data_IF_025743000709
#
_entry.id   IF_025743000709
#
_cell.length_a   1.000
_cell.length_b   1.000
_cell.length_c   1.000
_cell.angle_alpha   90.00
_cell.angle_beta   90.00
_cell.angle_gamma   90.00
#
_symmetry.space_group_name_H-M   'P 1'
#
loop_
_entity.id
_entity.type
_entity.pdbx_description
1 polymer ?
#
# COMPACT_ATOMS: atom_id res chain seq x y z
N UNK A 1 36.02 6.99 13.49
CA UNK A 1 36.15 6.63 11.78
C UNK A 1 35.04 5.68 11.41
N UNK A 2 33.94 5.35 11.94
CA UNK A 2 32.91 4.13 11.69
C UNK A 2 31.79 4.82 11.62
N UNK A 3 31.02 6.36 11.90
CA UNK A 3 30.54 6.73 11.85
C UNK A 3 30.07 7.36 10.27
N UNK A 4 31.33 7.44 9.18
CA UNK A 4 30.80 7.68 8.11
C UNK A 4 31.18 6.03 7.02
N UNK A 5 31.67 5.25 7.71
CA UNK A 5 31.11 3.89 6.76
C UNK A 5 29.77 2.75 7.44
N UNK A 6 29.30 3.21 8.41
CA UNK A 6 27.87 3.05 9.00
C UNK A 6 27.09 3.93 7.78
N UNK A 7 27.39 5.30 7.69
CA UNK A 7 26.36 6.17 6.80
C UNK A 7 26.07 5.61 5.71
N UNK A 8 27.19 4.99 4.66
CA UNK A 8 27.56 4.31 3.55
C UNK A 8 26.83 3.32 3.67
N UNK A 9 27.32 2.27 4.78
CA UNK A 9 26.55 1.04 4.83
C UNK A 9 24.64 0.89 4.65
N UNK A 10 24.54 2.34 5.41
CA UNK A 10 23.42 2.24 5.29
C UNK A 10 22.09 2.91 4.35
N UNK A 11 23.00 3.55 3.51
CA UNK A 11 22.78 4.56 2.51
C UNK A 11 22.46 2.76 1.28
N UNK A 12 23.67 2.15 1.58
CA UNK A 12 23.63 1.19 0.15
C UNK A 12 22.54 0.12 0.66
N UNK A 13 22.17 -0.30 2.10
CA UNK A 13 21.27 -0.76 2.33
C UNK A 13 19.60 -0.64 2.73
N UNK A 14 19.37 0.84 2.34
CA UNK A 14 18.05 1.38 1.96
C UNK A 14 17.88 0.70 0.70
N UNK A 15 16.74 0.21 0.77
CA UNK A 15 15.53 -0.24 0.07
C UNK A 15 14.92 0.79 -0.44
N UNK A 16 14.67 0.92 -1.35
CA UNK A 16 13.77 1.98 -2.03
C UNK A 16 12.27 1.23 -1.24
N UNK A 17 11.73 2.08 -0.31
CA UNK A 17 10.13 2.29 -0.07
C UNK A 17 8.95 3.09 -0.74
N UNK A 18 8.23 2.06 -1.70
CA UNK A 18 7.14 3.29 -2.16
C UNK A 18 5.64 3.28 -1.96
N UNK A 19 5.15 4.39 -1.24
CA UNK A 19 3.62 4.15 -0.80
C UNK A 19 2.58 4.85 -1.96
N UNK A 20 2.04 3.66 -2.39
CA UNK A 20 0.56 3.59 -3.24
C UNK A 20 -0.77 3.91 -2.52
N UNK A 21 -1.81 4.87 -3.12
CA UNK A 21 -2.76 4.95 -1.98
C UNK A 21 -3.72 4.65 -3.29
N UNK A 22 -4.64 3.31 -2.83
CA UNK A 22 -5.87 3.37 -3.65
C UNK A 22 -6.98 3.91 -3.10
N UNK A 23 -8.09 5.00 -4.12
CA UNK A 23 -8.78 5.54 -3.45
C UNK A 23 -10.35 5.02 -4.39
N UNK A 24 -11.44 5.82 -3.92
CA UNK A 24 -12.55 5.10 -4.58
C UNK A 24 -13.64 5.00 -3.52
N UNK A 25 -14.90 5.01 -4.07
CA UNK A 25 -16.01 5.08 -3.82
C UNK A 25 -16.37 3.65 -3.02
N UNK A 26 -17.38 3.49 -1.59
CA UNK A 26 -17.64 2.08 -1.19
C UNK A 26 -17.87 1.29 -2.59
N UNK A 27 -17.71 0.10 -2.43
CA UNK A 27 -17.98 -0.92 -3.51
C UNK A 27 -16.89 -0.89 -4.79
N UNK A 28 -16.02 -0.19 -4.60
CA UNK A 28 -15.46 0.24 -6.06
C UNK A 28 -14.12 -1.20 -6.18
N UNK A 29 -14.11 -1.89 -5.30
CA UNK A 29 -13.27 -3.23 -5.67
C UNK A 29 -12.20 -2.57 -5.42
N UNK A 30 -11.69 -1.65 -4.36
CA UNK A 30 -10.42 -1.40 -3.67
C UNK A 30 -9.69 -2.72 -3.57
N UNK A 31 -9.85 -3.31 -2.10
CA UNK A 31 -9.22 -4.48 -1.58
C UNK A 31 -9.63 -5.48 -2.30
N UNK A 32 -10.33 -5.63 -3.84
CA UNK A 32 -9.95 -7.23 -4.71
C UNK A 32 -9.40 -6.59 -5.26
N UNK A 33 -8.28 -5.21 -6.30
CA UNK A 33 -7.52 -5.02 -7.29
C UNK A 33 -6.48 -5.19 -6.01
N UNK A 34 -6.36 -4.65 -4.31
CA UNK A 34 -4.96 -5.25 -3.69
C UNK A 34 -4.34 -6.59 -3.52
N UNK A 35 -6.23 -7.63 -3.06
CA UNK A 35 -5.15 -8.38 -3.49
C UNK A 35 -4.81 -8.72 -4.59
N UNK A 36 -5.68 -8.79 -5.95
CA UNK A 36 -5.31 -9.11 -7.40
C UNK A 36 -3.83 -8.87 -7.17
N UNK A 37 -3.34 -7.92 -7.25
CA UNK A 37 -1.64 -7.22 -7.28
C UNK A 37 -0.81 -7.77 -6.35
N UNK A 38 -1.27 -8.37 -5.52
CA UNK A 38 -0.59 -9.40 -4.40
C UNK A 38 -0.44 -10.79 -4.96
N UNK A 39 -1.43 -11.54 -5.53
CA UNK A 39 -1.18 -12.66 -6.57
C UNK A 39 0.02 -12.34 -7.80
N UNK A 40 -0.54 -11.12 -8.22
CA UNK A 40 0.30 -11.15 -9.55
C UNK A 40 1.69 -11.16 -9.48
N UNK A 41 2.21 -10.14 -8.37
CA UNK A 41 3.56 -9.93 -8.02
C UNK A 41 4.22 -10.29 -6.45
N UNK A 42 3.46 -11.28 -5.56
CA UNK A 42 4.29 -11.83 -5.16
C UNK A 42 4.05 -13.73 -5.14
N UNK A 43 5.08 -14.15 -5.67
CA UNK A 43 5.56 -15.71 -5.75
C UNK A 43 5.08 -16.16 -4.52
N UNK A 44 4.46 -17.20 -5.30
CA UNK A 44 3.36 -18.35 -3.67
C UNK A 44 2.63 -17.69 -2.85
N UNK A 45 1.99 -16.35 -3.57
CA UNK A 45 0.81 -15.42 -2.32
C UNK A 45 0.06 -16.67 -2.16
N UNK A 46 -0.33 -17.14 -0.84
CA UNK A 46 -2.11 -17.64 -0.78
C UNK A 46 -3.30 -16.58 -0.52
N UNK A 47 -3.54 -16.47 -1.69
CA UNK A 47 -4.86 -15.78 -1.76
C UNK A 47 -5.70 -15.95 -0.68
N UNK A 48 -5.92 -14.55 0.32
CA UNK A 48 -7.44 -14.89 0.98
C UNK A 48 -8.82 -14.67 -0.12
N UNK A 49 -9.28 -16.11 0.24
CA UNK A 49 -10.67 -16.24 -0.71
C UNK A 49 -11.43 -14.63 -0.93
N UNK A 50 -11.77 -14.32 -1.84
CA UNK A 50 -12.81 -13.05 -2.07
C UNK A 50 -13.85 -13.17 -1.42
N UNK A 51 -14.36 -14.25 -0.73
CA UNK A 51 -15.39 -14.17 -0.04
C UNK A 51 -15.40 -13.32 1.35
N UNK A 52 -13.54 -13.47 1.74
CA UNK A 52 -13.35 -13.53 3.04
C UNK A 52 -13.14 -12.20 3.30
N UNK A 53 -13.49 -11.17 1.96
CA UNK A 53 -12.61 -10.07 2.05
C UNK A 53 -14.17 -9.16 2.65
N UNK A 54 -13.75 -8.63 4.14
CA UNK A 54 -14.78 -7.98 4.43
C UNK A 54 -14.77 -6.25 3.80
N UNK A 55 -15.60 -5.21 4.42
CA UNK A 55 -15.57 -3.95 3.72
C UNK A 55 -14.32 -3.43 5.43
N UNK A 56 -13.14 -2.32 4.41
CA UNK A 56 -12.52 -2.03 5.04
C UNK A 56 -13.00 -0.70 6.08
N UNK A 57 -13.12 -1.35 7.84
CA UNK A 57 -13.97 0.20 8.44
C UNK A 57 -12.58 0.55 8.79
N UNK A 58 -12.67 1.36 8.10
CA UNK A 58 -11.05 2.41 8.18
C UNK A 58 -9.88 2.18 7.28
N UNK A 59 -8.68 1.74 7.72
CA UNK A 59 -7.62 1.66 6.95
C UNK A 59 -7.11 0.69 7.28
N UNK A 60 -6.78 -0.16 5.75
CA UNK A 60 -5.80 -1.44 5.79
C UNK A 60 -4.29 -0.94 5.41
N UNK A 61 -3.14 -1.22 5.90
CA UNK A 61 -2.07 -1.11 5.26
C UNK A 61 -1.28 -2.53 4.64
N UNK A 62 -1.11 -2.66 3.57
CA UNK A 62 -0.22 -3.71 2.90
C UNK A 62 1.03 -3.47 2.38
N UNK A 63 1.79 -4.87 2.15
CA UNK A 63 3.03 -4.41 2.39
C UNK A 63 3.50 -5.60 0.88
N UNK A 64 3.85 -5.24 -0.30
CA UNK A 64 4.03 -5.80 -1.20
C UNK A 64 5.65 -5.90 -1.46
N UNK A 65 6.30 -6.97 -1.75
CA UNK A 65 7.77 -6.65 -2.54
C UNK A 65 8.43 -6.76 -3.14
N UNK A 66 8.67 -6.29 -4.35
CA UNK A 66 8.54 -6.86 -6.15
C UNK A 66 10.50 -6.53 -6.52
N UNK A 67 11.12 -7.06 -6.74
CA UNK A 67 12.42 -7.13 -7.46
C UNK A 67 13.30 -6.17 -5.85
N UNK A 68 13.12 -6.06 -5.18
CA UNK A 68 14.15 -5.68 -3.90
C UNK A 68 13.01 -4.19 -3.46
N UNK A 69 12.54 -3.73 -4.08
CA UNK A 69 11.36 -2.31 -3.72
C UNK A 69 10.17 -3.24 -2.80
N UNK A 70 9.85 -2.25 -1.94
CA UNK A 70 8.71 -2.57 -1.07
C UNK A 70 7.93 -1.27 -1.38
N UNK A 71 6.89 -1.73 -1.67
CA UNK A 71 5.58 -1.26 -1.82
C UNK A 71 4.56 -1.27 -0.46
N UNK A 72 4.46 -0.10 -0.08
CA UNK A 72 3.32 0.21 0.46
C UNK A 72 2.25 0.43 0.58
N UNK A 73 1.02 -0.37 0.22
CA UNK A 73 -0.22 0.08 -0.34
C UNK A 73 -1.36 0.35 1.12
N UNK A 74 -1.77 1.13 0.78
CA UNK A 74 -2.92 2.46 1.37
C UNK A 74 -4.19 1.97 0.93
N UNK A 75 -5.19 0.94 1.79
CA UNK A 75 -6.43 1.03 1.37
C UNK A 75 -7.30 1.97 1.98
N UNK A 76 -7.99 2.68 1.80
CA UNK A 76 -9.19 3.35 2.44
C UNK A 76 -10.41 2.88 2.17
N UNK A 77 -11.22 2.98 3.35
CA UNK A 77 -12.59 3.16 3.20
C UNK A 77 -13.23 3.84 2.50
N UNK A 78 -14.11 3.58 1.64
CA UNK A 78 -14.46 4.17 0.74
C UNK A 78 -16.04 5.08 1.03
N UNK A 79 -16.24 4.53 2.54
CA UNK A 79 -17.57 5.14 3.33
C UNK A 79 -17.40 6.74 3.09
N UNK A 80 -18.29 7.56 3.01
CA UNK A 80 -18.43 9.23 3.10
C UNK A 80 -17.95 9.67 4.61
N UNK A 81 -18.10 9.12 5.94
CA UNK A 81 -17.58 9.23 6.64
C UNK A 81 -16.58 9.14 7.11
N UNK A 82 -15.32 8.27 5.90
CA UNK A 82 -13.96 7.80 6.25
C UNK A 82 -13.22 8.13 5.31
N UNK A 83 -14.01 9.32 4.07
CA UNK A 83 -13.09 10.27 3.50
C UNK A 83 -12.64 11.35 3.47
N UNK A 84 -13.01 11.93 5.02
CA UNK A 84 -12.05 12.71 5.44
C UNK A 84 -10.38 11.99 5.80
N UNK A 85 -10.55 10.92 5.30
CA UNK A 85 -9.04 10.64 5.88
C UNK A 85 -8.11 10.52 4.82
N UNK A 86 -8.73 10.69 3.39
CA UNK A 86 -8.43 10.72 2.23
C UNK A 86 -7.17 11.59 2.14
N UNK A 87 -7.62 13.28 2.67
CA UNK A 87 -6.94 13.99 2.40
C UNK A 87 -5.03 14.13 3.24
N UNK A 88 -5.58 13.22 4.54
CA UNK A 88 -4.57 13.14 5.81
C UNK A 88 -3.53 12.49 5.42
N UNK A 89 -4.12 11.03 4.95
CA UNK A 89 -3.22 10.08 4.02
C UNK A 89 -2.34 10.39 2.98
N UNK A 90 -2.89 11.40 1.73
CA UNK A 90 -2.10 11.90 1.05
C UNK A 90 -0.74 13.05 1.43
N UNK A 91 -1.21 13.36 2.49
CA UNK A 91 -0.09 14.72 2.50
C UNK A 91 0.93 13.54 3.25
N UNK A 92 0.73 12.48 3.67
CA UNK A 92 1.81 11.38 4.96
C UNK A 92 2.23 10.36 3.82
N UNK A 93 1.51 10.58 2.34
CA UNK A 93 2.75 9.59 1.32
C UNK A 93 3.64 10.51 1.06
N UNK A 94 4.85 10.47 0.78
CA UNK A 94 5.85 11.24 0.32
C UNK A 94 6.29 10.83 -1.41
N UNK A 95 5.91 9.51 -1.61
CA UNK A 95 5.65 9.28 -3.28
C UNK A 95 5.01 8.43 -4.11
N UNK A 96 3.83 10.14 -4.29
CA UNK A 96 2.41 8.93 -4.90
C UNK A 96 2.25 8.60 -6.19
N UNK A 97 1.78 7.52 -5.60
CA UNK A 97 0.70 6.63 -6.85
C UNK A 97 -0.80 6.15 -6.48
N UNK A 98 -1.60 7.56 -7.31
CA UNK A 98 -3.06 7.31 -6.81
C UNK A 98 -3.54 6.35 -7.82
N UNK A 99 -4.50 5.49 -7.18
CA UNK A 99 -5.02 4.31 -8.11
C UNK A 99 -6.62 4.74 -7.79
N UNK A 100 -7.60 5.94 -8.72
CA UNK A 100 -8.72 6.08 -8.33
C UNK A 100 -9.41 4.77 -8.92
N UNK A 101 -10.20 4.09 -8.10
CA UNK A 101 -11.03 3.12 -8.78
C UNK A 101 -12.63 3.72 -8.78
N UNK A 102 -13.60 4.50 -10.12
CA UNK A 102 -14.47 4.85 -9.92
C UNK A 102 -15.67 3.67 -10.48
#
# INVERSE_FOLDING_TARGET
>A
MYTLLRGLWQYISQRDEFSVLILGLEGAGKTTYLEQAKINFVPNYKSIPIQKITTTVGLNIGYIEVDGIRLKFWDLGGQEELQSLWDKVSLICISQFYLVLC
#
